data_IF_237227502401
#
_entry.id   IF_237227502401
#
_cell.length_a   1.000
_cell.length_b   1.000
_cell.length_c   1.000
_cell.angle_alpha   90.00
_cell.angle_beta   90.00
_cell.angle_gamma   90.00
#
_symmetry.space_group_name_H-M   'P 1'
#
loop_
_entity.id
_entity.type
_entity.pdbx_description
1 polymer ?
#
# COMPACT_ATOMS: atom_id res chain seq x y z
N UNK A 1 1.49 35.45 -3.07
CA UNK A 1 0.94 33.73 -1.88
C UNK A 1 1.99 32.99 -2.54
N UNK A 2 2.53 32.89 -1.34
CA UNK A 2 3.92 31.57 -1.34
C UNK A 2 4.02 30.75 -2.31
N UNK A 3 4.34 29.66 -2.67
CA UNK A 3 4.17 28.35 -3.67
C UNK A 3 4.43 27.52 -2.46
N UNK A 4 2.86 26.79 -3.11
CA UNK A 4 2.18 25.72 -2.71
C UNK A 4 2.13 23.88 -2.99
N UNK A 5 2.76 23.19 -2.12
CA UNK A 5 2.50 22.03 -3.09
C UNK A 5 1.77 21.10 -2.06
N UNK A 6 0.57 20.53 -3.09
CA UNK A 6 0.21 19.47 -2.34
C UNK A 6 0.39 18.18 -2.69
N UNK A 7 0.45 17.05 -1.57
CA UNK A 7 0.95 15.80 -1.41
C UNK A 7 -0.02 14.77 -1.59
N UNK A 8 -1.00 14.00 -2.32
CA UNK A 8 -1.88 13.12 -1.79
C UNK A 8 -0.87 11.61 -2.10
N UNK A 9 -1.04 11.64 -0.94
CA UNK A 9 -0.16 10.01 -0.39
C UNK A 9 -1.50 8.82 -0.23
N UNK A 10 -1.31 7.54 -0.32
CA UNK A 10 -1.93 6.15 0.47
C UNK A 10 -1.28 6.39 1.82
N UNK A 11 -1.93 5.68 2.61
CA UNK A 11 -1.93 5.95 4.19
C UNK A 11 -0.75 4.56 4.43
N UNK A 12 -0.41 4.01 3.92
CA UNK A 12 0.45 2.98 4.75
C UNK A 12 1.92 3.03 4.71
N UNK A 13 3.16 2.43 4.67
CA UNK A 13 4.19 2.51 5.29
C UNK A 13 4.92 3.37 3.86
N UNK A 14 4.22 2.57 2.57
CA UNK A 14 5.38 3.16 1.42
C UNK A 14 4.24 4.53 1.08
N UNK A 15 3.43 5.04 1.31
CA UNK A 15 2.62 6.41 0.52
C UNK A 15 3.14 7.09 1.76
N UNK A 16 3.35 6.93 2.98
CA UNK A 16 3.61 7.75 4.11
C UNK A 16 5.49 8.17 3.79
N UNK A 17 6.19 7.09 3.70
CA UNK A 17 7.48 7.27 3.34
C UNK A 17 8.46 8.29 1.66
N UNK A 18 7.01 7.46 1.08
CA UNK A 18 6.64 8.46 -0.46
C UNK A 18 6.80 10.02 0.06
N UNK A 19 5.49 10.34 0.58
CA UNK A 19 5.22 11.47 1.27
C UNK A 19 6.13 12.35 1.77
N UNK A 20 6.73 11.59 2.72
CA UNK A 20 8.32 12.14 3.42
C UNK A 20 9.61 12.79 2.63
N UNK A 21 9.95 12.08 1.49
CA UNK A 21 10.58 11.94 0.68
C UNK A 21 10.79 13.04 0.01
N UNK A 22 9.04 13.14 -0.57
CA UNK A 22 8.96 14.71 -0.90
C UNK A 22 8.73 15.92 -0.74
N UNK A 23 8.49 15.86 0.47
CA UNK A 23 8.63 16.87 1.63
C UNK A 23 9.99 17.07 1.88
N UNK A 24 10.66 16.21 1.81
CA UNK A 24 12.12 16.80 2.50
C UNK A 24 12.96 17.05 1.22
N UNK A 25 12.54 16.85 -0.24
CA UNK A 25 13.42 16.88 -1.42
C UNK A 25 12.67 18.45 -1.73
N UNK A 26 12.25 18.93 -1.55
CA UNK A 26 11.17 20.60 -1.59
C UNK A 26 11.33 21.54 -0.20
N UNK A 27 11.31 21.28 0.86
CA UNK A 27 11.10 21.62 1.85
C UNK A 27 11.82 23.38 2.25
N UNK A 28 12.18 23.49 1.23
CA UNK A 28 13.56 25.04 0.84
C UNK A 28 12.54 25.67 -0.49
N UNK A 29 11.85 25.39 -1.16
CA UNK A 29 11.54 25.44 -2.46
C UNK A 29 9.83 25.60 -2.45
N UNK A 30 9.36 25.54 -1.39
CA UNK A 30 7.77 25.39 -1.07
C UNK A 30 7.49 25.94 0.48
N UNK A 31 6.36 27.37 0.26
CA UNK A 31 6.35 28.04 1.74
C UNK A 31 5.49 26.97 2.48
N UNK A 32 4.40 25.94 1.46
CA UNK A 32 3.64 25.10 1.96
C UNK A 32 3.46 24.27 1.49
N UNK A 33 3.81 23.11 2.42
CA UNK A 33 3.67 21.57 1.92
C UNK A 33 2.24 20.83 2.75
N UNK A 34 1.78 20.43 1.74
CA UNK A 34 0.34 20.11 2.37
C UNK A 34 0.10 18.52 2.14
N UNK A 35 -0.40 17.55 2.94
CA UNK A 35 -0.69 16.52 3.06
C UNK A 35 -1.83 15.83 3.23
N UNK A 36 -2.45 15.25 2.26
CA UNK A 36 -3.67 14.36 1.70
C UNK A 36 -3.62 12.70 1.99
N UNK A 37 -4.10 12.00 2.97
CA UNK A 37 -3.91 10.43 2.79
C UNK A 37 -5.45 10.50 1.79
N UNK A 38 -5.15 9.81 0.99
CA UNK A 38 -6.24 9.01 -0.14
C UNK A 38 -6.06 7.68 -0.51
N UNK A 39 -7.32 7.07 -1.49
CA UNK A 39 -7.04 5.88 -1.88
C UNK A 39 -7.81 5.57 -2.71
N UNK A 40 -7.26 5.31 -3.82
CA UNK A 40 -8.50 4.60 -5.29
C UNK A 40 -9.35 5.16 -5.80
N UNK A 41 -10.34 4.96 -4.80
CA UNK A 41 -12.24 5.56 -5.10
C UNK A 41 -12.18 6.54 -4.63
N UNK A 42 -11.27 7.21 -3.69
CA UNK A 42 -11.86 8.85 -3.20
C UNK A 42 -10.60 9.60 -3.99
N UNK A 43 -9.37 8.88 -4.75
CA UNK A 43 -8.26 10.12 -5.16
C UNK A 43 -8.63 11.59 -6.04
N UNK A 44 -9.90 11.21 -7.10
CA UNK A 44 -10.15 12.13 -7.60
C UNK A 44 -10.89 12.74 -7.18
N UNK A 45 -12.17 12.59 -6.07
CA UNK A 45 -12.32 13.46 -5.34
C UNK A 45 -11.92 14.06 -4.22
N UNK A 46 -10.61 13.54 -3.29
CA UNK A 46 -9.92 14.35 -2.80
C UNK A 46 -8.84 15.26 -3.46
N UNK A 47 -8.78 14.81 -4.87
CA UNK A 47 -7.89 15.97 -5.90
C UNK A 47 -8.32 16.96 -6.00
N UNK A 48 -9.82 17.12 -6.08
CA UNK A 48 -10.64 18.14 -6.65
C UNK A 48 -10.81 19.12 -5.46
N UNK A 49 -11.09 18.26 -3.95
CA UNK A 49 -11.19 19.28 -2.52
C UNK A 49 -10.02 19.66 -2.56
N UNK A 50 -8.51 19.45 -2.63
CA UNK A 50 -7.58 19.79 -1.55
C UNK A 50 -6.28 19.92 -2.64
N UNK A 51 -6.50 19.77 -4.09
CA UNK A 51 -5.41 20.49 -5.41
C UNK A 51 -4.93 21.69 -4.89
N UNK A 52 -4.03 22.15 -5.09
CA UNK A 52 -3.32 23.93 -4.97
C UNK A 52 -1.95 23.82 -5.00
N UNK A 53 -1.98 24.73 -6.03
CA UNK A 53 -0.27 24.85 -6.43
C UNK A 53 0.06 23.72 -7.43
N UNK A 54 1.50 23.03 -6.96
CA UNK A 54 2.28 21.86 -7.28
C UNK A 54 1.49 20.23 -6.71
N UNK A 55 1.11 20.01 -7.23
CA UNK A 55 0.47 18.19 -7.15
C UNK A 55 1.61 17.24 -7.05
N UNK A 56 2.55 16.40 -6.20
CA UNK A 56 2.48 15.22 -6.11
C UNK A 56 1.29 13.65 -5.63
N UNK A 57 1.21 13.13 -6.53
CA UNK A 57 0.44 11.65 -6.23
C UNK A 57 1.46 10.93 -5.91
N UNK A 58 1.41 10.40 -4.61
CA UNK A 58 2.26 9.03 -4.46
C UNK A 58 1.84 7.61 -3.59
N UNK A 59 2.17 6.61 -4.78
CA UNK A 59 1.43 5.32 -4.04
C UNK A 59 0.14 5.33 -3.97
N UNK A 60 -0.60 6.14 -5.11
CA UNK A 60 -2.11 6.15 -5.39
C UNK A 60 -2.53 5.07 -7.09
N UNK A 61 -3.20 3.85 -6.53
CA UNK A 61 -3.62 3.56 -7.76
C UNK A 61 -4.72 4.52 -8.01
N UNK A 62 -4.42 4.32 -9.24
CA UNK A 62 -6.03 5.04 -10.28
C UNK A 62 -7.34 3.72 -10.63
N UNK A 63 -8.15 3.65 -9.89
CA UNK A 63 -9.41 3.07 -10.15
C UNK A 63 -10.13 2.94 -11.55
N UNK A 64 -10.04 1.99 -12.47
CA UNK A 64 -10.23 2.33 -13.71
C UNK A 64 -12.03 3.00 -13.81
N UNK A 65 -12.60 2.72 -13.01
CA UNK A 65 -13.81 3.15 -12.68
C UNK A 65 -13.72 4.88 -13.07
N UNK A 66 -13.00 5.34 -12.74
CA UNK A 66 -12.32 6.92 -12.55
C UNK A 66 -11.52 7.14 -13.14
N UNK A 67 -11.41 6.74 -14.32
CA UNK A 67 -9.73 7.14 -15.13
C UNK A 67 -9.91 8.36 -15.84
N UNK A 68 -11.19 8.19 -16.25
CA UNK A 68 -11.32 9.24 -17.62
C UNK A 68 -11.80 10.95 -16.58
N UNK A 69 -12.55 10.57 -15.28
CA UNK A 69 -12.66 11.71 -14.38
C UNK A 69 -11.05 12.21 -14.10
N UNK A 70 -10.21 10.95 -13.95
CA UNK A 70 -8.77 11.25 -13.46
C UNK A 70 -7.88 12.62 -14.40
N UNK A 71 -8.10 11.58 -15.92
CA UNK A 71 -7.26 12.25 -16.86
C UNK A 71 -8.04 13.90 -16.73
N UNK A 72 -9.41 13.80 -16.67
CA UNK A 72 -9.92 15.22 -17.44
C UNK A 72 -9.52 16.47 -15.71
N UNK A 73 -9.29 15.75 -14.66
CA UNK A 73 -9.45 16.44 -13.21
C UNK A 73 -7.60 16.76 -13.32
N UNK A 74 -7.09 15.94 -13.42
CA UNK A 74 -5.33 16.17 -13.39
C UNK A 74 -5.02 17.13 -14.86
N UNK A 75 -5.54 17.24 -16.27
CA UNK A 75 -5.06 17.52 -16.98
C UNK A 75 -5.58 18.99 -16.74
N UNK A 76 -6.98 19.34 -16.46
CA UNK A 76 -7.35 20.71 -16.32
C UNK A 76 -6.58 21.34 -15.20
N UNK A 77 -5.79 21.07 -14.24
CA UNK A 77 -4.99 21.18 -13.26
C UNK A 77 -4.02 22.07 -13.45
N UNK A 78 -4.02 23.81 -13.06
CA UNK A 78 -3.06 24.16 -13.62
C UNK A 78 -1.89 24.22 -12.74
N UNK A 79 -1.19 23.99 -11.98
CA UNK A 79 -0.06 23.82 -11.55
C UNK A 79 0.13 22.51 -11.84
N UNK A 80 1.71 22.17 -11.59
CA UNK A 80 2.18 20.74 -12.03
C UNK A 80 1.71 19.67 -11.20
N UNK A 81 1.14 18.45 -11.99
CA UNK A 81 0.71 16.98 -11.60
C UNK A 81 2.01 16.31 -11.86
N UNK A 82 2.49 15.82 -10.53
CA UNK A 82 3.51 14.76 -10.56
C UNK A 82 2.81 13.10 -10.72
N UNK A 83 2.58 12.06 -10.83
CA UNK A 83 2.17 10.72 -10.34
C UNK A 83 3.51 9.59 -10.28
N UNK A 84 3.48 9.33 -9.37
CA UNK A 84 4.09 8.37 -8.65
C UNK A 84 3.67 6.85 -8.50
N UNK A 85 3.88 5.64 -8.85
CA UNK A 85 3.17 4.93 -8.81
C UNK A 85 3.43 3.45 -9.02
N UNK A 86 3.25 2.37 -8.11
CA UNK A 86 4.12 0.68 -8.61
C UNK A 86 2.78 -0.47 -8.73
N UNK A 87 1.83 0.47 -9.13
CA UNK A 87 0.47 -0.49 -9.52
C UNK A 87 0.22 -0.83 -10.80
N UNK A 88 -0.09 -1.73 -11.10
CA UNK A 88 -0.94 -1.58 -12.72
C UNK A 88 -1.28 -0.43 -13.38
N UNK A 89 -0.71 0.15 -14.40
CA UNK A 89 -1.55 1.53 -15.15
C UNK A 89 -2.06 0.85 -16.11
N UNK A 90 -3.60 1.06 -16.14
CA UNK A 90 -4.42 0.72 -17.65
C UNK A 90 -4.17 1.82 -18.72
N UNK A 91 -3.75 2.86 -18.22
CA UNK A 91 -3.79 3.67 -19.42
C UNK A 91 -2.77 5.02 -19.25
N UNK A 92 -2.81 6.42 -20.24
CA UNK A 92 -1.61 7.32 -20.13
C UNK A 92 -2.62 8.25 -19.42
N UNK A 93 -1.88 8.88 -18.54
CA UNK A 93 -2.38 10.33 -18.14
C UNK A 93 -1.93 11.48 -18.77
N UNK A 94 -2.62 12.37 -19.30
CA UNK A 94 -2.42 13.56 -20.09
C UNK A 94 -2.26 14.41 -19.46
N UNK A 95 -0.83 15.04 -19.77
CA UNK A 95 -0.39 16.71 -19.06
C UNK A 95 -0.15 15.93 -17.41
N UNK A 96 0.22 14.61 -17.61
CA UNK A 96 1.23 14.93 -16.04
C UNK A 96 2.13 14.18 -16.07
N UNK A 97 3.20 14.87 -15.17
CA UNK A 97 4.55 13.74 -15.43
C UNK A 97 4.05 12.45 -14.55
N UNK A 98 4.86 11.11 -15.28
CA UNK A 98 4.03 9.60 -14.95
C UNK A 98 5.61 9.18 -14.60
N UNK A 99 5.70 8.94 -13.09
CA UNK A 99 6.93 7.69 -13.02
C UNK A 99 6.12 6.52 -12.22
N UNK A 100 6.37 5.72 -13.53
CA UNK A 100 5.68 4.38 -12.94
C UNK A 100 6.92 2.98 -13.33
N UNK A 101 6.52 2.46 -12.51
CA UNK A 101 7.13 0.48 -12.60
C UNK A 101 6.76 0.07 -11.73
N UNK A 102 6.65 -1.37 -12.22
CA UNK A 102 5.83 -2.35 -11.10
C UNK A 102 7.03 -2.77 -10.86
N UNK A 103 6.98 -3.71 -9.67
CA UNK A 103 7.48 -4.51 -8.97
C UNK A 103 9.23 -3.77 -8.38
N UNK A 104 8.87 -2.73 -8.37
CA UNK A 104 9.62 -1.74 -7.39
C UNK A 104 8.16 -0.97 -6.27
N UNK A 105 8.83 -0.27 -4.93
CA UNK A 105 7.82 0.65 -4.55
C UNK A 105 7.70 1.76 -4.69
N UNK A 106 6.52 2.20 -4.27
CA UNK A 106 6.59 4.19 -4.71
C UNK A 106 7.58 4.84 -4.20
N UNK A 107 7.80 4.61 -2.89
CA UNK A 107 9.10 5.29 -1.72
C UNK A 107 10.20 5.10 -2.66
N UNK A 108 10.56 4.29 -3.32
CA UNK A 108 12.04 3.56 -3.91
C UNK A 108 11.72 4.66 -5.42
N UNK A 109 10.67 4.79 -6.44
CA UNK A 109 10.38 5.28 -7.44
C UNK A 109 11.00 7.12 -6.27
N UNK A 110 10.39 7.39 -6.18
CA UNK A 110 10.31 9.12 -5.42
C UNK A 110 11.87 9.21 -4.66
N UNK A 111 12.29 8.07 -4.14
CA UNK A 111 13.52 8.55 -3.79
C UNK A 111 14.61 8.97 -5.29
N UNK A 112 14.55 7.39 -6.51
CA UNK A 112 15.30 7.86 -7.68
C UNK A 112 15.18 8.94 -8.35
N UNK A 113 13.90 9.32 -8.21
CA UNK A 113 13.19 10.97 -9.19
C UNK A 113 13.92 11.70 -8.62
N UNK A 114 14.06 11.83 -6.73
CA UNK A 114 14.78 12.75 -6.20
C UNK A 114 15.89 13.13 -6.00
N UNK A 115 17.19 12.02 -6.15
CA UNK A 115 18.14 11.59 -6.04
C UNK A 115 18.64 12.96 -5.81
N UNK A 116 18.72 13.59 -6.90
CA UNK A 116 19.41 14.82 -6.88
C UNK A 116 19.67 15.91 -5.94
N UNK A 117 18.20 16.08 -5.59
CA UNK A 117 17.51 16.92 -3.89
C UNK A 117 17.80 16.44 -2.52
N UNK A 118 17.86 14.92 -2.20
CA UNK A 118 17.75 14.53 -1.19
C UNK A 118 19.91 14.02 -0.57
N UNK A 119 19.67 14.24 0.65
CA UNK A 119 21.14 13.88 0.75
C UNK A 119 20.76 12.36 0.74
N UNK A 120 21.81 11.36 0.93
CA UNK A 120 21.93 9.98 0.59
C UNK A 120 21.31 9.50 1.70
N UNK A 121 21.66 9.87 2.96
CA UNK A 121 20.73 9.39 4.04
C UNK A 121 19.47 8.96 4.27
N UNK A 122 18.71 9.85 3.28
CA UNK A 122 17.33 9.79 3.06
C UNK A 122 16.88 8.27 2.18
N UNK A 123 17.89 7.58 1.29
CA UNK A 123 17.91 6.19 1.07
C UNK A 123 17.52 5.20 2.35
N UNK A 124 17.45 5.47 3.74
CA UNK A 124 16.48 4.90 4.77
C UNK A 124 15.11 4.79 4.64
N UNK A 125 14.69 5.99 4.12
CA UNK A 125 13.53 6.28 4.35
C UNK A 125 12.80 5.59 3.32
N UNK A 126 13.19 5.81 2.23
CA UNK A 126 13.28 4.40 0.98
C UNK A 126 13.25 3.25 1.03
N UNK A 127 14.11 2.76 1.84
CA UNK A 127 14.25 1.41 2.30
C UNK A 127 13.09 1.45 3.27
N UNK A 128 12.64 1.63 4.03
CA UNK A 128 11.41 1.71 4.91
C UNK A 128 10.39 1.48 4.48
N UNK A 129 9.70 2.12 2.96
CA UNK A 129 8.26 1.92 2.46
C UNK A 129 8.54 0.82 1.73
N UNK A 130 9.40 0.36 1.28
CA UNK A 130 10.17 -0.61 -0.03
C UNK A 130 9.83 -2.15 1.06
N UNK A 131 10.50 -2.45 2.07
CA UNK A 131 10.54 -3.37 2.59
C UNK A 131 9.25 -3.30 3.67
N UNK A 132 8.55 -2.47 3.44
CA UNK A 132 6.97 -2.54 4.48
C UNK A 132 6.15 -3.07 3.30
N UNK A 133 6.18 -2.72 1.94
CA UNK A 133 5.40 -3.04 0.77
C UNK A 133 6.23 -4.69 0.59
N UNK A 134 6.64 -5.62 0.93
CA UNK A 134 7.56 -6.37 0.21
C UNK A 134 7.98 -6.34 -0.67
N UNK A 135 9.22 -5.17 -0.85
CA UNK A 135 9.37 -4.78 -2.24
C UNK A 135 11.25 -4.41 -2.08
N UNK A 136 11.34 -5.69 -1.12
CA UNK A 136 12.95 -5.61 -0.71
C UNK A 136 13.53 -6.48 -1.90
N UNK A 137 13.30 -6.82 -2.64
CA UNK A 137 14.07 -7.90 -3.81
C UNK A 137 14.74 -6.81 -5.55
N UNK A 138 14.09 -5.49 -5.05
CA UNK A 138 15.04 -4.51 -6.06
C UNK A 138 16.61 -4.78 -6.10
N UNK A 139 16.63 -4.61 -7.45
CA UNK A 139 18.43 -4.19 -7.41
C UNK A 139 19.05 -2.90 -6.58
N UNK A 140 18.14 -1.81 -6.81
CA UNK A 140 18.14 -0.83 -5.41
C UNK A 140 18.01 -1.07 -4.72
N UNK A 141 17.18 -1.79 -4.06
CA UNK A 141 16.76 -1.63 -2.48
C UNK A 141 18.32 -2.97 -2.16
N UNK A 142 18.81 -3.90 -3.30
CA UNK A 142 19.74 -4.99 -2.56
C UNK A 142 20.80 -4.04 -2.06
N UNK A 143 21.22 -3.31 -3.30
CA UNK A 143 22.62 -1.91 -3.01
C UNK A 143 22.49 -0.87 -1.91
N UNK A 144 21.39 -0.55 -1.97
CA UNK A 144 20.84 0.53 -0.72
C UNK A 144 21.08 -0.48 0.45
N UNK A 145 20.79 -1.57 0.96
CA UNK A 145 21.09 -2.36 1.87
C UNK A 145 22.25 -2.82 2.06
N UNK A 146 23.39 -2.57 1.32
CA UNK A 146 24.74 -2.88 1.15
C UNK A 146 25.16 -1.56 1.81
N UNK A 147 24.46 -0.23 2.17
CA UNK A 147 25.19 0.69 2.29
C UNK A 147 24.59 0.77 4.44
N UNK A 148 24.09 -0.08 4.26
CA UNK A 148 23.24 0.45 5.96
C UNK A 148 23.71 -1.07 6.51
N UNK A 149 23.47 -1.37 7.53
CA UNK A 149 23.43 -2.06 8.53
C UNK A 149 22.03 -2.75 8.27
N UNK A 150 21.47 -4.04 7.87
CA UNK A 150 20.27 -4.39 7.66
C UNK A 150 19.35 -4.56 9.10
N UNK A 151 19.81 -4.77 10.19
CA UNK A 151 18.73 -4.96 11.35
C UNK A 151 18.75 -3.29 11.67
N UNK A 152 19.06 -2.85 11.55
CA UNK A 152 18.74 -1.20 12.06
C UNK A 152 17.54 -1.15 10.69
N UNK A 153 17.87 -1.05 9.28
CA UNK A 153 16.74 -0.70 8.41
C UNK A 153 15.61 -1.53 8.84
N UNK A 154 15.76 -2.60 9.05
CA UNK A 154 14.58 -3.84 9.38
C UNK A 154 13.77 -3.46 10.63
N UNK A 155 14.29 -3.26 11.67
CA UNK A 155 13.67 -3.03 12.63
C UNK A 155 12.63 -1.72 12.59
N UNK A 156 13.65 -0.50 11.80
CA UNK A 156 12.73 0.80 12.03
C UNK A 156 11.57 0.66 10.75
N UNK A 157 11.60 0.13 9.17
CA UNK A 157 10.41 -0.79 8.77
C UNK A 157 9.52 -1.19 9.47
N UNK A 158 9.94 -1.92 10.31
CA UNK A 158 9.22 -3.14 11.40
C UNK A 158 7.86 -2.18 12.23
N UNK A 159 9.03 -1.14 12.86
CA UNK A 159 8.45 -0.49 14.11
C UNK A 159 7.09 0.42 13.19
N UNK A 160 7.81 1.45 11.57
CA UNK A 160 7.10 2.27 10.87
C UNK A 160 5.28 1.70 10.45
N UNK A 161 5.91 0.23 10.22
CA UNK A 161 4.17 -0.57 9.37
C UNK A 161 3.67 -1.01 10.27
N UNK A 162 3.99 -1.09 11.72
CA UNK A 162 3.14 -2.21 13.00
C UNK A 162 2.57 -0.62 12.92
N UNK A 163 3.26 0.43 13.86
CA UNK A 163 2.60 1.48 14.23
C UNK A 163 1.68 2.15 13.12
N UNK A 164 1.86 2.42 12.50
CA UNK A 164 0.84 3.03 10.99
C UNK A 164 -0.55 2.00 10.70
N UNK A 165 -0.18 0.66 10.87
CA UNK A 165 -1.55 -0.36 11.01
C UNK A 165 -2.15 0.01 12.25
N UNK A 166 -1.81 -0.06 13.42
CA UNK A 166 -2.53 0.77 14.53
C UNK A 166 -3.04 1.81 14.39
N UNK A 167 -2.39 2.59 13.91
CA UNK A 167 -2.65 4.13 13.46
C UNK A 167 -3.57 4.45 12.07
N UNK A 168 -4.19 3.50 11.97
CA UNK A 168 -4.91 2.88 10.23
C UNK A 168 -5.62 4.15 10.13
N UNK A 169 -6.90 4.58 10.89
CA UNK A 169 -7.54 5.81 10.93
C UNK A 169 -7.39 6.85 11.83
N UNK A 170 -5.85 7.37 11.97
CA UNK A 170 -5.52 8.43 12.65
C UNK A 170 -4.36 9.47 11.56
N UNK A 171 -5.02 9.76 10.88
CA UNK A 171 -4.83 10.63 9.23
C UNK A 171 -4.17 12.13 10.07
N UNK A 172 -4.46 12.66 11.19
CA UNK A 172 -3.25 13.76 11.64
C UNK A 172 -2.00 12.88 12.12
N UNK A 173 -2.57 11.91 12.94
CA UNK A 173 -0.88 11.47 13.07
C UNK A 173 0.10 10.64 12.37
N UNK A 174 -0.62 10.00 10.66
CA UNK A 174 0.32 10.13 9.97
C UNK A 174 0.86 11.09 9.25
N UNK A 175 0.57 12.20 9.41
CA UNK A 175 0.71 13.89 8.85
C UNK A 175 2.15 14.22 9.83
N UNK A 176 2.45 13.75 11.69
CA UNK A 176 3.50 13.82 12.17
C UNK A 176 4.25 13.10 11.71
N UNK A 177 3.83 11.29 11.74
CA UNK A 177 4.85 10.40 10.94
C UNK A 177 5.65 11.34 9.78
N UNK A 178 4.74 11.66 8.82
CA UNK A 178 5.34 12.60 7.60
C UNK A 178 6.46 13.19 7.84
N UNK A 179 6.13 13.68 9.05
CA UNK A 179 6.82 15.15 9.19
C UNK A 179 7.86 14.77 9.83
N UNK A 180 8.08 14.00 10.94
CA UNK A 180 9.60 13.29 11.17
C UNK A 180 10.27 12.54 10.33
N UNK A 181 9.39 11.78 9.66
CA UNK A 181 10.55 11.11 8.35
C UNK A 181 11.03 11.67 7.28
N UNK A 182 10.24 13.53 7.11
CA UNK A 182 10.91 14.00 6.47
C UNK A 182 12.10 15.22 6.68
N UNK A 183 12.38 14.65 8.19
CA UNK A 183 13.51 15.42 8.84
C UNK A 183 14.77 13.74 8.84
N UNK A 184 14.63 13.15 8.09
CA UNK A 184 14.75 11.86 8.19
C UNK A 184 14.98 11.32 9.65
N UNK A 185 14.08 11.49 10.47
CA UNK A 185 14.09 11.10 12.13
C UNK A 185 13.89 9.38 11.77
N UNK A 186 14.54 8.52 12.41
CA UNK A 186 14.11 6.90 12.81
C UNK A 186 12.64 6.82 13.25
N UNK A 187 12.38 5.90 12.69
CA UNK A 187 10.46 5.47 13.06
C UNK A 187 10.90 4.91 14.57
N UNK A 188 11.70 4.61 15.34
CA UNK A 188 11.64 4.45 16.81
C UNK A 188 11.70 5.72 17.32
N UNK A 189 12.29 6.18 17.08
CA UNK A 189 12.90 7.75 17.88
C UNK A 189 11.10 8.45 17.85
N UNK A 190 10.35 8.05 17.20
CA UNK A 190 8.73 8.79 17.44
C UNK A 190 8.17 7.90 18.60
N UNK A 191 7.89 8.36 19.73
CA UNK A 191 7.69 7.29 21.24
C UNK A 191 6.16 6.74 20.93
N UNK A 192 5.15 7.89 19.92
CA UNK A 192 3.91 7.58 20.34
C UNK A 192 3.94 6.16 18.64
N UNK A 193 4.65 6.52 17.80
CA UNK A 193 4.78 5.21 16.80
C UNK A 193 5.25 4.19 17.64
N UNK A 194 6.33 4.02 18.07
CA UNK A 194 7.13 2.89 18.73
C UNK A 194 6.52 1.89 19.72
N UNK A 195 5.56 3.40 20.83
CA UNK A 195 4.41 2.35 21.65
C UNK A 195 3.10 1.55 20.71
N UNK A 196 2.46 2.33 19.64
CA UNK A 196 1.57 1.93 18.56
C UNK A 196 2.24 0.32 18.23
N UNK A 197 3.50 0.88 17.57
CA UNK A 197 4.44 -0.89 17.14
C UNK A 197 4.28 -1.84 18.01
N UNK A 198 4.50 -1.36 19.43
CA UNK A 198 4.93 -2.51 20.20
C UNK A 198 3.19 -3.21 20.98
N UNK A 199 1.81 -3.03 20.19
CA UNK A 199 0.71 -2.89 20.97
C UNK A 199 0.48 -3.74 19.21
N UNK A 200 0.91 -3.32 18.90
CA UNK A 200 0.33 -4.35 16.88
C UNK A 200 1.05 -5.43 16.90
N UNK A 201 2.31 -5.49 17.42
CA UNK A 201 3.57 -6.62 17.55
C UNK A 201 2.58 -7.94 18.22
N UNK A 202 1.91 -7.20 19.45
CA UNK A 202 1.30 -8.15 20.55
C UNK A 202 0.23 -8.94 19.99
N UNK A 203 -0.62 -7.93 18.83
CA UNK A 203 -1.87 -8.19 18.04
C UNK A 203 -1.59 -9.25 16.95
N UNK A 204 -0.75 -9.22 16.00
CA UNK A 204 0.15 -9.79 15.52
C UNK A 204 0.50 -11.03 15.87
N UNK A 205 1.13 -11.45 17.04
CA UNK A 205 1.41 -12.68 17.05
C UNK A 205 0.15 -13.28 17.90
N UNK A 206 -0.97 -12.61 18.58
CA UNK A 206 -2.05 -13.22 19.03
C UNK A 206 -2.42 -14.24 17.98
N UNK A 207 -3.02 -13.10 16.53
CA UNK A 207 -2.99 -13.42 15.25
C UNK A 207 -2.95 -14.72 15.19
N UNK A 208 -1.29 -14.94 14.94
CA UNK A 208 -0.47 -16.37 14.34
C UNK A 208 -1.08 -17.15 14.95
N UNK A 209 -1.23 -17.54 16.20
CA UNK A 209 -2.07 -18.58 17.35
C UNK A 209 -3.26 -18.58 16.72
N UNK A 210 -3.77 -17.48 16.84
CA UNK A 210 -5.10 -17.49 16.48
C UNK A 210 -5.51 -18.09 14.71
N UNK A 211 -5.17 -17.87 14.17
CA UNK A 211 -5.32 -18.54 12.45
C UNK A 211 -4.59 -19.68 12.17
N UNK A 212 -3.82 -20.42 13.20
CA UNK A 212 -3.12 -21.61 13.32
C UNK A 212 -4.53 -22.77 13.68
N UNK A 213 -5.01 -22.31 15.00
CA UNK A 213 -6.12 -23.21 14.65
C UNK A 213 -7.87 -22.44 14.16
N UNK A 214 -7.72 -21.87 13.65
CA UNK A 214 -9.06 -21.25 13.21
C UNK A 214 -9.52 -21.42 11.64
N UNK A 215 -8.36 -21.81 11.08
CA UNK A 215 -7.66 -21.86 9.12
C UNK A 215 -8.47 -22.72 8.87
N UNK A 216 -8.88 -22.75 7.67
CA UNK A 216 -10.02 -23.89 6.83
C UNK A 216 -9.41 -23.80 5.68
N UNK A 217 -8.95 -25.44 5.62
CA UNK A 217 -8.37 -25.54 4.20
C UNK A 217 -9.69 -26.19 3.14
N UNK A 218 -9.54 -25.35 2.09
CA UNK A 218 -10.74 -26.21 0.78
C UNK A 218 -9.48 -26.12 -0.11
N UNK A 219 -9.26 -27.23 -0.74
CA UNK A 219 -8.68 -27.79 -1.54
C UNK A 219 -7.02 -26.83 -1.86
N UNK A 220 -7.18 -25.91 -2.27
CA UNK A 220 -5.75 -25.01 -2.42
C UNK A 220 -6.04 -23.74 -1.80
N UNK A 221 -6.94 -23.49 -1.04
CA UNK A 221 -7.20 -22.84 -0.46
C UNK A 221 -7.45 -22.47 0.97
N UNK A 222 -7.03 -21.89 1.60
CA UNK A 222 -6.58 -21.92 3.41
C UNK A 222 -7.57 -20.25 3.47
N UNK A 223 -8.34 -20.49 4.29
CA UNK A 223 -9.17 -19.40 4.35
C UNK A 223 -9.79 -19.28 6.26
N UNK A 224 -9.93 -18.15 6.80
CA UNK A 224 -9.91 -17.37 7.61
C UNK A 224 -11.52 -16.50 7.95
N UNK A 225 -12.78 -16.69 8.41
CA UNK A 225 -13.50 -15.38 8.74
C UNK A 225 -13.62 -14.54 10.24
N UNK A 226 -13.13 -13.28 9.74
CA UNK A 226 -13.54 -12.40 10.77
C UNK A 226 -12.42 -12.91 11.81
N UNK A 227 -10.59 -12.98 11.73
CA UNK A 227 -9.89 -12.83 12.20
C UNK A 227 -9.03 -11.48 12.94
N UNK A 228 -8.70 -11.71 14.72
CA UNK A 228 -8.80 -10.83 15.41
C UNK A 228 -7.63 -9.74 15.08
N UNK A 229 -7.55 -9.28 13.77
CA UNK A 229 -6.59 -8.62 13.21
C UNK A 229 -6.07 -8.53 11.83
N UNK A 230 -5.08 -7.77 11.41
CA UNK A 230 -5.38 -7.09 10.16
C UNK A 230 -5.77 -8.16 8.98
N UNK A 231 -6.59 -7.92 8.10
CA UNK A 231 -6.89 -9.30 7.04
C UNK A 231 -5.65 -9.42 6.00
N UNK A 232 -4.61 -8.49 5.60
CA UNK A 232 -4.03 -8.57 4.58
C UNK A 232 -2.36 -9.65 5.73
N UNK A 233 -2.32 -9.71 7.10
CA UNK A 233 -1.57 -10.39 7.93
C UNK A 233 -2.34 -11.43 7.85
N UNK A 234 -3.73 -12.04 8.22
CA UNK A 234 -4.38 -12.94 8.51
C UNK A 234 -4.88 -14.18 7.10
N UNK A 235 -4.47 -13.36 6.17
CA UNK A 235 -4.57 -13.88 5.12
C UNK A 235 -3.08 -14.63 4.12
N UNK A 236 -1.91 -13.58 4.73
CA UNK A 236 -0.91 -14.18 4.97
C UNK A 236 -0.32 -15.44 5.12
N UNK A 237 -0.82 -15.63 6.82
CA UNK A 237 -0.53 -16.58 7.50
C UNK A 237 -1.86 -17.83 7.48
N UNK A 238 -3.02 -17.78 6.89
CA UNK A 238 -3.28 -18.54 6.68
C UNK A 238 -2.71 -19.35 5.30
N UNK A 239 -2.39 -19.09 4.64
CA UNK A 239 -1.30 -19.30 3.35
C UNK A 239 -0.51 -20.11 3.94
N UNK A 240 0.43 -19.57 4.81
CA UNK A 240 1.58 -20.19 4.88
C UNK A 240 1.43 -20.91 6.12
N UNK A 241 0.43 -20.56 7.17
CA UNK A 241 0.75 -22.04 8.48
C UNK A 241 -0.08 -23.49 7.92
N UNK A 242 -0.83 -22.96 7.02
CA UNK A 242 -1.35 -24.01 6.17
C UNK A 242 -0.75 -24.51 4.86
N UNK A 243 0.34 -24.19 4.21
CA UNK A 243 0.90 -24.44 3.23
C UNK A 243 -0.17 -24.80 2.14
N UNK A 244 -0.83 -23.54 1.94
CA UNK A 244 -1.83 -23.21 0.92
C UNK A 244 -1.25 -22.72 0.06
N UNK A 245 -1.13 -22.57 -1.68
CA UNK A 245 -0.48 -21.88 -2.36
C UNK A 245 -1.77 -20.19 -2.46
N UNK A 246 -2.75 -20.85 -1.77
CA UNK A 246 -3.49 -19.10 -1.80
C UNK A 246 -4.02 -18.95 -0.35
N UNK A 247 -3.96 -17.82 0.30
CA UNK A 247 -4.62 -17.30 1.79
C UNK A 247 -5.72 -16.52 1.22
N UNK A 248 -6.77 -16.72 2.03
CA UNK A 248 -7.61 -15.59 2.03
C UNK A 248 -8.43 -15.20 3.76
N UNK A 249 -8.29 -13.62 3.85
CA UNK A 249 -8.94 -13.61 5.41
C UNK A 249 -10.51 -12.90 4.66
N UNK A 250 -11.33 -12.64 5.33
CA UNK A 250 -12.23 -12.21 5.24
C UNK A 250 -13.26 -11.08 6.52
N UNK A 251 -13.35 -10.23 6.50
CA UNK A 251 -14.30 -9.80 7.68
C UNK A 251 -15.99 -9.50 7.22
N UNK A 252 -16.80 -9.98 7.79
CA UNK A 252 -18.30 -9.53 7.46
C UNK A 252 -18.46 -8.09 7.79
N UNK A 253 -19.26 -7.43 6.80
CA UNK A 253 -19.56 -6.38 6.73
C UNK A 253 -21.21 -5.94 6.30
N UNK A 254 -22.56 -6.29 7.52
CA UNK A 254 -23.52 -6.56 6.71
C UNK A 254 -24.01 -8.16 5.93
N UNK A 255 -23.88 -7.91 4.50
CA UNK A 255 -24.43 -9.34 3.30
C UNK A 255 -23.44 -8.69 3.05
N UNK A 256 -22.24 -8.53 2.90
CA UNK A 256 -20.91 -8.83 2.38
C UNK A 256 -19.42 -9.26 3.28
N UNK A 257 -19.11 -10.02 2.38
CA UNK A 257 -17.41 -10.08 3.13
C UNK A 257 -15.97 -9.13 1.86
N UNK A 258 -15.83 -8.32 2.75
CA UNK A 258 -14.86 -8.05 2.37
C UNK A 258 -13.34 -8.43 3.01
N UNK A 259 -12.52 -8.87 1.55
CA UNK A 259 -11.53 -9.66 1.75
C UNK A 259 -10.32 -9.35 1.64
N UNK A 260 -8.84 -9.87 2.22
CA UNK A 260 -7.58 -10.10 1.29
C UNK A 260 -7.54 -11.19 1.26
N UNK A 261 -6.87 -11.33 0.01
CA UNK A 261 -5.85 -12.89 -0.45
C UNK A 261 -4.29 -12.43 -1.06
N UNK A 262 -3.72 -13.43 -0.58
CA UNK A 262 -2.29 -13.81 -0.87
C UNK A 262 -1.94 -14.70 -1.28
N UNK A 263 -1.43 -14.69 -2.02
CA UNK A 263 -0.49 -16.06 -3.03
C UNK A 263 0.74 -15.90 -3.47
N UNK A 264 1.36 -17.17 -4.23
CA UNK A 264 2.51 -17.58 -4.30
C UNK A 264 2.96 -17.63 -5.87
N UNK A 265 3.74 -17.37 -6.73
CA UNK A 265 3.90 -18.17 -7.83
C UNK A 265 3.34 -19.38 -8.10
N UNK A 266 3.21 -19.94 -9.31
CA UNK A 266 2.78 -18.93 -10.39
C UNK A 266 1.40 -18.15 -10.21
N UNK A 267 0.54 -18.20 -9.28
CA UNK A 267 -0.89 -17.57 -9.40
C UNK A 267 -0.87 -16.28 -8.93
N UNK A 268 -1.61 -16.12 -10.18
CA UNK A 268 -2.11 -14.48 -10.49
C UNK A 268 -3.85 -14.38 -9.79
N UNK A 269 -3.61 -13.40 -8.96
CA UNK A 269 -4.79 -12.91 -7.92
C UNK A 269 -5.41 -11.91 -8.94
N UNK A 270 -4.75 -11.22 -9.44
CA UNK A 270 -5.07 -10.12 -9.97
C UNK A 270 -5.78 -10.84 -11.26
N UNK A 271 -5.45 -11.39 -12.15
CA UNK A 271 -6.00 -11.88 -13.41
C UNK A 271 -7.29 -12.70 -12.80
N UNK A 272 -7.02 -13.21 -12.08
CA UNK A 272 -8.91 -13.94 -11.49
C UNK A 272 -9.59 -13.16 -10.78
N UNK A 273 -9.73 -12.54 -10.04
CA UNK A 273 -10.39 -10.97 -9.55
C UNK A 273 -10.70 -10.47 -10.44
N UNK A 274 -10.02 -9.59 -11.44
CA UNK A 274 -10.27 -9.23 -12.11
C UNK A 274 -11.30 -9.55 -13.19
N UNK A 275 -11.22 -11.02 -13.71
CA UNK A 275 -12.48 -11.99 -14.37
C UNK A 275 -13.51 -11.76 -13.36
N UNK A 276 -13.27 -12.98 -12.27
CA UNK A 276 -14.89 -12.91 -11.70
C UNK A 276 -15.26 -11.61 -11.07
N UNK A 277 -14.41 -10.64 -10.58
CA UNK A 277 -15.68 -9.02 -10.53
C UNK A 277 -16.44 -8.85 -11.40
N UNK A 278 -15.76 -8.77 -12.58
CA UNK A 278 -16.54 -8.67 -14.19
C UNK A 278 -17.46 -9.58 -14.41
N UNK A 279 -17.39 -10.40 -14.39
CA UNK A 279 -18.36 -11.81 -14.68
C UNK A 279 -19.38 -11.55 -13.29
N UNK A 280 -19.16 -11.60 -12.25
CA UNK A 280 -20.10 -11.37 -10.74
C UNK A 280 -21.11 -10.31 -11.26
N UNK A 281 -20.15 -8.89 -11.34
CA UNK A 281 -20.51 -7.64 -10.66
C UNK A 281 -20.47 -7.01 -9.13
N UNK A 282 -19.28 -7.73 -8.72
CA UNK A 282 -18.53 -7.73 -7.55
C UNK A 282 -17.28 -6.54 -7.93
N UNK A 283 -16.77 -6.70 -6.61
CA UNK A 283 -15.36 -5.52 -6.94
C UNK A 283 -14.18 -6.18 -6.28
N UNK A 284 -13.30 -6.45 -6.91
CA UNK A 284 -11.82 -7.08 -6.61
C UNK A 284 -11.20 -6.74 -7.67
N UNK A 285 -9.48 -6.83 -7.33
CA UNK A 285 -8.09 -6.48 -7.60
C UNK A 285 -7.18 -6.43 -6.80
N UNK A 286 -6.25 -6.31 -7.51
CA UNK A 286 -4.53 -5.57 -7.12
C UNK A 286 -3.73 -5.97 -8.00
N UNK A 287 -2.18 -6.37 -6.74
CA UNK A 287 -1.59 -7.37 -7.57
C UNK A 287 -1.07 -8.57 -7.46
N UNK A 288 -0.65 -9.47 -8.72
CA UNK A 288 -0.29 -10.39 -8.60
C UNK A 288 -0.22 -11.61 -7.70
N UNK A 289 0.22 -10.98 -6.46
CA UNK A 289 0.47 -11.72 -5.04
C UNK A 289 -0.23 -11.38 -4.30
N UNK A 290 -1.27 -10.23 -4.23
CA UNK A 290 -1.76 -9.33 -2.61
C UNK A 290 -3.01 -8.77 -3.50
N UNK A 291 -4.21 -8.99 -3.40
CA UNK A 291 -5.35 -8.36 -4.17
C UNK A 291 -6.67 -8.44 -3.10
N UNK A 292 -7.58 -7.37 -3.04
CA UNK A 292 -8.82 -7.54 -2.46
C UNK A 292 -9.82 -7.92 -3.05
N UNK A 293 -10.57 -8.08 -2.34
CA UNK A 293 -12.52 -7.98 -2.82
C UNK A 293 -13.37 -7.61 -2.08
N UNK A 294 -14.48 -7.52 -2.50
CA UNK A 294 -15.90 -7.21 -1.86
C UNK A 294 -16.74 -8.25 -2.61
N UNK A 295 -17.26 -9.00 -1.48
CA UNK A 295 -18.48 -10.08 -2.45
C UNK A 295 -19.65 -10.48 -1.23
N UNK A 296 -20.71 -10.38 -1.70
CA UNK A 296 -21.86 -11.03 -0.94
C UNK A 296 -21.45 -12.11 -0.53
N UNK A 297 -21.84 -12.61 1.05
CA UNK A 297 -21.68 -13.62 1.64
C UNK A 297 -21.52 -15.17 0.72
N UNK A 298 -22.94 -14.90 0.48
CA UNK A 298 -23.66 -16.17 -0.65
C UNK A 298 -22.07 -16.65 -1.48
N UNK A 299 -21.66 -15.91 -2.30
CA UNK A 299 -20.80 -16.05 -3.40
C UNK A 299 -19.88 -16.52 -3.07
N UNK A 300 -19.12 -16.36 -1.70
CA UNK A 300 -17.84 -16.33 -0.84
C UNK A 300 -17.33 -17.99 -1.22
N UNK A 301 -18.30 -19.19 -1.32
CA UNK A 301 -17.83 -20.42 -1.90
C UNK A 301 -17.38 -20.70 -2.82
N UNK A 302 -18.79 -19.87 -4.11
CA UNK A 302 -18.23 -19.79 -5.46
C UNK A 302 -16.57 -19.34 -5.83
N UNK A 303 -16.69 -18.30 -5.13
CA UNK A 303 -15.24 -17.83 -5.31
C UNK A 303 -13.93 -18.55 -4.29
N UNK A 304 -13.97 -19.35 -4.20
CA UNK A 304 -13.47 -20.21 -3.33
C UNK A 304 -12.94 -21.57 -4.27
N UNK A 305 -14.47 -21.92 -5.07
CA UNK A 305 -14.75 -22.82 -5.68
C UNK A 305 -13.80 -22.74 -6.98
N UNK A 306 -14.08 -21.39 -7.68
CA UNK A 306 -13.78 -21.21 -9.13
C UNK A 306 -12.19 -20.82 -9.04
N UNK A 307 -11.78 -20.22 -8.01
CA UNK A 307 -10.43 -19.73 -7.24
C UNK A 307 -9.78 -21.45 -7.94
N UNK A 308 -10.26 -22.42 -6.39
CA UNK A 308 -9.76 -23.79 -7.04
C UNK A 308 -9.31 -23.78 -8.36
N UNK A 309 -10.32 -23.90 -9.41
CA UNK A 309 -10.34 -24.00 -10.45
C UNK A 309 -9.52 -23.47 -11.16
N UNK A 310 -8.98 -22.23 -10.95
CA UNK A 310 -8.47 -21.44 -11.37
C UNK A 310 -6.98 -22.09 -11.02
N UNK A 311 -6.32 -22.06 -9.89
CA UNK A 311 -5.36 -22.80 -9.64
C UNK A 311 -4.62 -23.90 -10.05
N UNK A 312 -5.83 -25.36 -10.12
CA UNK A 312 -5.89 -26.26 -10.85
C UNK A 312 -5.42 -26.49 -12.50
N UNK A 313 -5.33 -25.36 -13.07
CA UNK A 313 -4.99 -25.30 -14.74
C UNK A 313 -3.61 -24.29 -15.02
N UNK A 314 -2.79 -24.10 -13.58
CA UNK A 314 -1.67 -23.69 -13.73
C UNK A 314 -0.64 -24.79 -13.92
#
# INVERSE_FOLDING_TARGET
MGKTLTILAHGDADGVCSAALVKAAFAEEYEEVRIYFTHPVDLVKDFREAAAGDVYIVDVAIDEKFLDEAREAFSAHRGRVVYVDHHPLSADLPGVEVVHEEGAAASELVYRRLAGKLPRLYSRVALYGAISDYMDHTDWVRQALEMWDRRIVYYEAGVLMQGLERARKDHEFKREVVGHLSRNGAPSALPKLLRLAEEQARVNEALVGWVERNAVVEGRVAYVVNPPGPLGLAATLARGLKESPVGIAAEERGDVYVMSLRSAPPVDLNAFLRDFARRRGVSGGGHRNAAGARVPKDMFRTLVEELNGFISRL
#
